data_IF_221826057143
#
_entry.id   IF_221826057143
#
_cell.length_a   1.000
_cell.length_b   1.000
_cell.length_c   1.000
_cell.angle_alpha   90.00
_cell.angle_beta   90.00
_cell.angle_gamma   90.00
#
_symmetry.space_group_name_H-M   'P 1'
#
loop_
_entity.id
_entity.type
_entity.pdbx_description
1 polymer ?
#
# COMPACT_ATOMS: atom_id res chain seq x y z
N UNK A 1 9.67 11.27 2.42
CA UNK A 1 8.27 10.70 3.27
C UNK A 1 8.06 9.81 3.12
N UNK A 2 8.28 8.97 2.00
CA UNK A 2 7.20 8.06 2.03
C UNK A 2 7.98 6.35 1.65
N UNK A 3 9.07 6.44 2.56
CA UNK A 3 10.31 5.08 3.13
C UNK A 3 9.40 5.07 4.67
N UNK A 4 8.91 6.31 4.89
CA UNK A 4 8.50 6.29 6.84
C UNK A 4 7.39 6.01 6.69
N UNK A 5 6.16 5.73 5.79
CA UNK A 5 4.77 5.32 5.76
C UNK A 5 5.10 4.24 6.43
N UNK A 6 5.51 2.97 5.56
CA UNK A 6 5.70 1.69 6.02
C UNK A 6 6.02 1.63 7.48
N UNK A 7 6.78 2.53 7.69
CA UNK A 7 7.74 2.37 8.93
C UNK A 7 6.92 2.78 9.71
N UNK A 8 5.76 3.84 10.36
CA UNK A 8 4.58 4.79 10.93
C UNK A 8 3.95 3.45 11.05
N UNK A 9 3.22 2.49 9.98
CA UNK A 9 2.17 1.62 10.16
C UNK A 9 3.22 0.24 10.87
N UNK A 10 4.46 0.14 10.68
CA UNK A 10 4.77 -1.05 11.30
C UNK A 10 5.07 -0.90 13.00
N UNK A 11 5.16 0.56 13.43
CA UNK A 11 5.21 0.99 14.70
C UNK A 11 4.02 0.96 15.49
N UNK A 12 2.94 1.73 14.35
CA UNK A 12 1.42 0.87 15.37
C UNK A 12 1.61 -0.59 15.40
N UNK A 13 1.53 -1.25 14.53
CA UNK A 13 1.44 -3.05 14.85
C UNK A 13 2.34 -3.32 15.97
N UNK A 14 3.51 -3.10 16.01
CA UNK A 14 4.61 -3.18 17.08
C UNK A 14 4.09 -3.00 18.50
N UNK A 15 3.95 -1.86 18.65
CA UNK A 15 3.41 -0.69 20.19
C UNK A 15 1.88 -1.53 20.48
N UNK A 16 1.50 -2.06 19.43
CA UNK A 16 0.24 -2.59 20.05
C UNK A 16 0.41 -3.64 20.76
N UNK A 17 1.50 -4.25 21.53
CA UNK A 17 1.93 -5.26 22.03
C UNK A 17 1.25 -6.59 21.37
N UNK A 18 0.37 -6.74 20.68
CA UNK A 18 0.07 -7.97 19.64
C UNK A 18 0.61 -8.73 18.36
N UNK A 19 1.88 -9.57 18.77
CA UNK A 19 3.06 -10.61 18.15
C UNK A 19 1.85 -10.56 16.94
N UNK A 20 0.97 -11.14 16.65
CA UNK A 20 0.52 -12.17 15.37
C UNK A 20 0.38 -10.61 14.37
N UNK A 21 -0.17 -9.97 15.38
CA UNK A 21 -0.39 -8.88 14.30
C UNK A 21 1.02 -8.03 13.74
N UNK A 22 1.41 -7.90 14.54
CA UNK A 22 2.92 -7.44 14.03
C UNK A 22 3.99 -8.36 12.47
N UNK A 23 3.64 -9.76 13.11
CA UNK A 23 3.89 -10.41 12.06
C UNK A 23 3.03 -10.59 10.56
N UNK A 24 1.87 -10.63 10.74
CA UNK A 24 1.04 -9.87 9.67
C UNK A 24 1.58 -9.14 8.78
N UNK A 25 2.08 -7.77 9.35
CA UNK A 25 2.09 -6.89 8.60
C UNK A 25 3.40 -7.13 8.24
N UNK A 26 3.82 -7.44 8.96
CA UNK A 26 5.60 -7.92 8.06
C UNK A 26 5.55 -8.57 7.05
N UNK A 27 4.73 -9.95 7.11
CA UNK A 27 4.73 -10.31 6.19
C UNK A 27 4.16 -10.28 4.83
N UNK A 28 3.36 -9.21 5.56
CA UNK A 28 2.91 -8.57 3.52
C UNK A 28 3.71 -7.26 3.41
N UNK A 29 4.91 -6.47 3.80
CA UNK A 29 5.58 -5.90 3.63
C UNK A 29 6.33 -5.66 2.38
N UNK A 30 6.39 -6.65 1.61
CA UNK A 30 7.03 -6.93 -0.25
C UNK A 30 5.56 -6.32 -0.98
N UNK A 31 4.50 -6.80 -0.59
CA UNK A 31 3.08 -6.51 -1.43
C UNK A 31 2.75 -4.65 -1.31
N UNK A 32 3.35 -4.71 -0.10
CA UNK A 32 2.58 -3.40 0.36
C UNK A 32 3.64 -2.35 -0.41
N UNK A 33 4.99 -2.84 -0.23
CA UNK A 33 5.73 -1.37 -1.25
C UNK A 33 5.36 -1.54 -2.38
N UNK A 34 5.07 -2.91 -3.09
CA UNK A 34 4.70 -2.56 -4.59
C UNK A 34 3.33 -1.80 -4.91
N UNK A 35 1.86 -1.48 -3.18
CA UNK A 35 1.42 -0.54 -3.81
C UNK A 35 1.80 0.46 -3.55
N UNK A 36 2.94 1.25 -2.39
CA UNK A 36 3.27 2.27 -2.21
C UNK A 36 3.90 3.06 -3.03
N UNK A 37 4.47 2.25 -4.24
CA UNK A 37 4.40 3.05 -5.72
C UNK A 37 3.57 3.62 -6.44
N UNK A 38 2.18 2.91 -6.00
CA UNK A 38 0.88 3.82 -6.60
C UNK A 38 0.61 5.23 -5.63
N UNK A 39 0.89 4.85 -4.25
CA UNK A 39 0.95 5.72 -3.45
C UNK A 39 1.54 7.13 -3.75
N UNK A 40 2.62 6.99 -4.65
CA UNK A 40 3.42 8.48 -4.89
C UNK A 40 2.85 9.14 -5.92
N UNK A 41 2.35 8.34 -6.98
CA UNK A 41 1.43 8.71 -8.27
C UNK A 41 0.25 9.71 -7.42
N UNK A 42 -0.40 8.70 -6.93
CA UNK A 42 -1.62 9.33 -5.82
C UNK A 42 -1.65 11.13 -4.99
N UNK A 43 -0.26 10.71 -4.34
CA UNK A 43 0.56 11.78 -3.23
C UNK A 43 0.36 13.09 -4.20
N UNK A 44 1.22 12.64 -5.64
CA UNK A 44 1.53 13.94 -6.41
C UNK A 44 0.24 14.89 -6.95
N UNK A 45 -0.87 13.58 -6.74
CA UNK A 45 -2.35 14.44 -7.48
C UNK A 45 -3.24 15.06 -6.22
N UNK A 46 -2.69 14.74 -5.34
CA UNK A 46 -3.95 14.67 -3.78
C UNK A 46 -3.07 15.37 -2.56
N UNK A 47 -2.85 16.28 -2.81
CA UNK A 47 -2.02 16.80 -1.60
C UNK A 47 -2.77 16.56 0.36
N UNK A 48 -3.76 16.72 -0.16
CA UNK A 48 -4.47 16.28 1.46
C UNK A 48 -4.32 15.00 1.78
N UNK A 49 -3.98 13.99 0.99
CA UNK A 49 -3.37 12.44 1.27
C UNK A 49 -2.24 12.98 2.46
N UNK A 50 -1.42 13.88 2.10
CA UNK A 50 -0.19 14.17 3.00
C UNK A 50 -0.53 14.45 4.80
N UNK A 51 -2.08 14.72 4.56
CA UNK A 51 -1.94 15.42 6.52
C UNK A 51 -2.42 13.75 7.18
N UNK A 52 -3.26 12.97 6.07
CA UNK A 52 -3.77 11.51 6.80
C UNK A 52 -3.10 11.08 7.79
N UNK A 53 -1.58 11.15 8.21
CA UNK A 53 -0.79 10.24 9.16
C UNK A 53 -0.88 11.56 10.57
N UNK A 54 -0.99 12.07 9.78
CA UNK A 54 -0.87 13.47 11.19
C UNK A 54 -2.13 13.40 11.76
N UNK A 55 -3.45 13.16 11.16
CA UNK A 55 -4.57 12.85 12.03
C UNK A 55 -4.70 11.89 12.65
N UNK A 56 -4.03 10.36 12.03
CA UNK A 56 -4.43 9.39 12.52
C UNK A 56 -3.45 9.48 13.92
N UNK A 57 -2.15 10.18 13.69
CA UNK A 57 -1.13 10.58 14.78
C UNK A 57 -2.02 11.35 16.24
N UNK A 58 -2.47 12.49 15.90
CA UNK A 58 -3.44 13.08 16.56
C UNK A 58 -4.74 12.53 17.55
N UNK A 59 -5.25 10.99 16.77
CA UNK A 59 -6.42 10.40 17.28
C UNK A 59 -5.75 9.10 18.44
N UNK A 60 -4.35 8.89 17.82
CA UNK A 60 -3.70 8.42 18.66
C UNK A 60 -3.34 8.64 20.17
N UNK A 61 -2.67 9.92 20.27
CA UNK A 61 -2.13 10.98 21.06
C UNK A 61 -3.42 11.19 22.26
N UNK A 62 -4.57 10.95 21.13
CA UNK A 62 -5.48 11.99 21.82
C UNK A 62 -6.14 10.90 23.38
N UNK A 63 -5.52 9.69 23.17
CA UNK A 63 -5.63 8.47 24.39
C UNK A 63 -7.22 7.94 23.91
N UNK A 64 -8.14 8.42 23.11
CA UNK A 64 -9.27 7.95 22.82
C UNK A 64 -9.58 6.24 21.63
N UNK A 65 -9.43 5.23 22.04
CA UNK A 65 -8.86 4.20 21.23
C UNK A 65 -10.08 4.07 19.74
N UNK A 66 -11.58 4.13 20.11
CA UNK A 66 -12.70 4.56 19.40
C UNK A 66 -12.37 5.56 18.27
N UNK A 67 -11.60 6.49 18.64
CA UNK A 67 -11.26 7.66 17.88
C UNK A 67 -10.02 7.35 16.82
N UNK A 68 -9.35 6.47 17.44
CA UNK A 68 -7.82 5.95 16.71
C UNK A 68 -8.60 5.25 16.09
N UNK A 69 -9.63 3.98 16.14
CA UNK A 69 -10.10 2.90 15.47
C UNK A 69 -10.94 3.69 14.24
N UNK A 70 -11.80 4.68 14.43
CA UNK A 70 -12.27 5.23 13.23
C UNK A 70 -11.78 6.15 12.25
N UNK A 71 -10.40 6.77 12.99
CA UNK A 71 -9.18 7.33 11.69
C UNK A 71 -8.81 6.17 10.83
N UNK A 72 -8.27 5.00 11.93
CA UNK A 72 -7.36 3.89 11.53
C UNK A 72 -8.34 3.41 10.19
N UNK A 73 -9.87 2.95 10.21
CA UNK A 73 -10.65 2.47 8.90
C UNK A 73 -10.95 3.62 8.63
N UNK A 74 -11.59 4.54 8.49
CA UNK A 74 -11.03 6.11 7.62
C UNK A 74 -9.95 6.01 6.58
N UNK A 75 -8.82 6.30 6.68
CA UNK A 75 -7.62 6.19 6.39
C UNK A 75 -7.78 5.16 5.61
N UNK A 76 -7.76 3.89 5.61
CA UNK A 76 -7.53 2.38 4.59
C UNK A 76 -8.82 2.31 3.92
N UNK A 77 -10.10 2.47 4.39
CA UNK A 77 -10.93 2.83 2.97
C UNK A 77 -10.81 3.53 1.83
N UNK A 78 -10.19 5.17 2.58
CA UNK A 78 -10.09 5.82 1.54
C UNK A 78 -8.56 5.38 0.57
N UNK A 79 -7.76 4.67 1.21
CA UNK A 79 -6.42 4.22 0.15
C UNK A 79 -6.95 3.00 -0.82
N UNK A 80 -7.74 2.40 -0.37
CA UNK A 80 -8.62 1.61 -0.90
C UNK A 80 -9.39 1.95 -2.24
N UNK A 81 -10.41 3.32 -1.97
CA UNK A 81 -10.88 3.50 -2.85
C UNK A 81 -10.34 4.08 -4.10
N UNK A 82 -8.97 4.76 -3.39
CA UNK A 82 -8.51 5.85 -4.41
C UNK A 82 -7.43 4.61 -5.31
N UNK A 83 -6.73 3.53 -4.56
CA UNK A 83 -6.45 2.63 -5.34
C UNK A 83 -7.20 2.06 -6.38
N UNK A 84 -8.51 1.36 -6.11
CA UNK A 84 -9.49 0.80 -6.93
C UNK A 84 -9.78 1.43 -7.93
N UNK A 85 -9.50 2.94 -7.89
CA UNK A 85 -10.03 3.98 -9.05
C UNK A 85 -9.51 3.94 -9.82
N UNK A 86 -7.87 4.29 -9.69
CA UNK A 86 -6.51 4.54 -10.37
C UNK A 86 -6.51 3.31 -10.83
N UNK A 87 -6.52 2.03 -10.80
CA UNK A 87 -6.46 0.79 -11.39
C UNK A 87 -7.61 0.42 -12.74
N UNK A 88 -8.86 1.25 -12.34
CA UNK A 88 -10.21 1.22 -12.87
C UNK A 88 -9.60 1.85 -14.13
N UNK A 89 -8.85 3.12 -14.03
CA UNK A 89 -8.58 4.07 -14.86
C UNK A 89 -7.77 3.71 -16.46
N UNK A 90 -6.75 2.72 -15.52
CA UNK A 90 -5.90 2.44 -16.18
C UNK A 90 -5.38 0.81 -16.06
N UNK A 91 -6.12 -0.39 -16.81
CA UNK A 91 -6.17 -1.47 -16.87
C UNK A 91 -4.53 -1.89 -17.14
N UNK A 92 -3.93 -2.64 -16.37
CA UNK A 92 -2.75 -3.40 -16.75
C UNK A 92 -2.48 -3.88 -18.46
N UNK A 93 -2.06 -3.57 -19.61
CA UNK A 93 -1.98 -3.42 -20.61
C UNK A 93 -1.74 -5.87 -20.32
N UNK A 94 -2.71 -6.05 -21.45
CA UNK A 94 -2.65 -7.23 -21.08
C UNK A 94 -1.66 -8.20 -22.46
N UNK A 95 -0.59 -6.94 -22.73
CA UNK A 95 0.10 -7.29 -23.33
C UNK A 95 1.96 -7.88 -23.14
N UNK A 96 1.85 -7.72 -22.00
CA UNK A 96 3.52 -8.14 -21.00
C UNK A 96 3.67 -9.26 -20.54
N UNK A 97 2.65 -10.49 -20.95
CA UNK A 97 2.96 -11.52 -20.49
C UNK A 97 3.20 -12.83 -21.59
N UNK A 98 2.92 -12.42 -22.85
CA UNK A 98 2.97 -13.45 -23.75
C UNK A 98 3.94 -13.54 -24.56
N UNK A 99 5.09 -12.80 -24.32
CA UNK A 99 6.44 -12.15 -25.42
C UNK A 99 7.37 -13.57 -25.09
N UNK A 100 7.32 -14.03 -24.12
CA UNK A 100 8.59 -14.85 -23.57
C UNK A 100 8.59 -16.50 -24.11
N UNK A 101 7.45 -16.98 -24.36
CA UNK A 101 7.26 -18.04 -25.01
C UNK A 101 7.11 -18.61 -26.74
N UNK A 102 7.45 -17.57 -27.42
CA UNK A 102 7.61 -17.57 -29.00
C UNK A 102 9.36 -17.18 -29.19
N UNK A 103 9.94 -17.23 -28.29
CA UNK A 103 11.43 -17.60 -29.01
C UNK A 103 12.24 -19.23 -28.38
N UNK A 104 11.84 -20.00 -28.97
CA UNK A 104 12.30 -20.95 -28.57
C UNK A 104 12.22 -22.32 -29.61
N UNK A 105 12.48 -22.22 -30.88
CA UNK A 105 11.89 -23.45 -31.50
C UNK A 105 12.61 -22.98 -32.87
N UNK A 106 13.98 -22.89 -32.91
CA UNK A 106 14.75 -23.13 -34.19
C UNK A 106 15.86 -24.66 -34.32
N UNK A 107 15.69 -25.43 -34.70
CA UNK A 107 16.64 -26.25 -34.77
C UNK A 107 16.90 -26.49 -35.96
N UNK A 108 18.30 -25.57 -36.51
CA UNK A 108 18.65 -26.08 -37.88
C UNK A 108 19.24 -27.61 -37.87
N UNK A 109 18.63 -28.61 -38.56
CA UNK A 109 18.87 -29.84 -38.76
C UNK A 109 19.95 -29.44 -40.27
N UNK A 110 21.01 -30.22 -40.10
CA UNK A 110 22.02 -31.00 -40.99
C UNK A 110 22.59 -31.71 -40.54
#
# INVERSE_FOLDING_TARGET
MRIHDLAFHEAICRLSGNRRLHQVFVSNVPILRSLFKLDEILYASQPLLAREHDLLLEAIESGDPDRAEAEVVRHLERARDLVSAYLSRSPPSRGAFQDSAARGGGTSRK
#
